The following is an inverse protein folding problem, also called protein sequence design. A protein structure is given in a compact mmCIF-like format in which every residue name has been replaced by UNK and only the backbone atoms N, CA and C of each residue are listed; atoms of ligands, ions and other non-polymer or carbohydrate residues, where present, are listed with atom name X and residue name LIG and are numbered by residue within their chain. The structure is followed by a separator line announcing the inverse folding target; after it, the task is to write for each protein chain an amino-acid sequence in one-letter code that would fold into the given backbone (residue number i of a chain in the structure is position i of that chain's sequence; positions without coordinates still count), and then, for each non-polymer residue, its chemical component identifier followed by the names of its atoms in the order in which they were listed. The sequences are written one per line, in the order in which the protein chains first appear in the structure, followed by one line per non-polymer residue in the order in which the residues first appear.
data_IF_450746179047
#
_entry.id   IF_450746179047
#
_cell.length_a   1.000
_cell.length_b   1.000
_cell.length_c   1.000
_cell.angle_alpha   90.00
_cell.angle_beta   90.00
_cell.angle_gamma   90.00
#
_symmetry.space_group_name_H-M   'P 1'
#
loop_
_entity.id
_entity.type
_entity.pdbx_description
1 polymer ?
#
# COMPACT_ATOMS: atom_id res chain seq x y z
N UNK A 1 18.07 -6.77 -0.88
CA UNK A 1 17.14 -5.28 -0.38
C UNK A 1 16.83 -6.37 1.37
N UNK A 2 17.79 -6.16 2.23
CA UNK A 2 17.70 -6.21 3.40
C UNK A 2 18.82 -6.98 3.65
N UNK A 3 19.75 -5.99 4.00
CA UNK A 3 21.25 -6.34 5.24
C UNK A 3 20.57 -5.71 6.58
N UNK A 4 20.89 -6.38 7.64
CA UNK A 4 20.90 -6.28 9.12
C UNK A 4 19.48 -5.33 9.48
N UNK A 5 18.60 -5.95 10.24
CA UNK A 5 17.50 -5.18 11.08
C UNK A 5 17.77 -3.67 11.45
N UNK A 6 16.85 -2.90 11.23
CA UNK A 6 16.25 -1.55 11.26
C UNK A 6 16.99 -0.53 10.69
N UNK A 7 17.01 -0.44 9.10
CA UNK A 7 17.14 0.99 8.27
C UNK A 7 16.57 -0.05 6.89
N UNK A 8 15.56 0.55 6.86
CA UNK A 8 14.11 0.75 5.66
C UNK A 8 14.79 1.57 5.02
N UNK A 9 15.06 1.55 4.09
CA UNK A 9 15.64 2.40 2.71
C UNK A 9 14.19 3.70 2.36
N UNK A 10 13.96 4.31 2.74
CA UNK A 10 12.47 4.94 2.72
C UNK A 10 12.84 5.67 1.63
N UNK A 11 14.02 5.61 0.84
CA UNK A 11 13.49 6.34 -1.11
C UNK A 11 12.63 5.13 -1.82
N UNK A 12 13.34 3.89 -1.47
CA UNK A 12 12.67 3.03 -1.82
C UNK A 12 11.43 3.17 -1.54
N UNK A 13 11.05 2.68 -0.49
CA UNK A 13 9.09 2.53 -0.04
C UNK A 13 8.45 3.67 -0.68
N UNK A 14 9.12 4.54 -0.36
CA UNK A 14 8.33 6.03 -1.28
C UNK A 14 7.68 6.11 -2.49
N UNK A 15 8.74 5.48 -3.36
CA UNK A 15 8.35 4.75 -4.97
C UNK A 15 7.25 4.02 -5.10
N UNK A 16 6.81 3.37 -4.34
CA UNK A 16 5.18 2.61 -4.74
C UNK A 16 4.10 3.37 -3.86
N UNK A 17 3.04 3.32 -4.52
CA UNK A 17 1.79 3.78 -4.49
C UNK A 17 1.42 3.73 -3.08
N UNK A 18 0.20 4.31 -2.60
CA UNK A 18 -0.28 4.78 -1.11
C UNK A 18 -0.63 3.48 -0.78
N UNK A 19 -1.32 2.88 -1.51
CA UNK A 19 -2.13 1.35 -1.06
C UNK A 19 -0.80 0.23 -0.76
N UNK A 20 0.27 0.41 -1.87
CA UNK A 20 1.38 -0.94 -1.45
C UNK A 20 1.71 -0.35 0.21
N UNK A 21 2.08 0.63 0.49
CA UNK A 21 2.84 1.26 1.44
C UNK A 21 1.79 0.76 2.67
N UNK A 22 0.43 1.07 2.42
CA UNK A 22 -0.14 0.99 3.70
C UNK A 22 -0.01 -0.85 3.92
N UNK A 23 -0.51 -2.15 2.71
CA UNK A 23 -0.07 -3.22 2.93
C UNK A 23 0.96 -3.43 3.48
N UNK A 24 1.87 -2.99 2.85
CA UNK A 24 3.78 -3.34 3.70
C UNK A 24 3.27 -2.74 5.31
N UNK A 25 2.92 -1.90 5.76
CA UNK A 25 2.22 -1.56 7.32
C UNK A 25 1.28 -2.57 7.84
N UNK A 26 0.74 -3.49 7.08
CA UNK A 26 -0.18 -4.45 7.27
C UNK A 26 -1.96 -4.64 7.45
N UNK A 27 -2.16 -3.25 6.83
CA UNK A 27 -3.51 -2.43 6.52
C UNK A 27 -3.76 -3.06 5.77
N UNK A 28 -4.88 -3.97 6.26
CA UNK A 28 -5.93 -5.34 5.19
C UNK A 28 -6.64 -4.10 4.18
N UNK A 29 -7.27 -3.05 4.46
CA UNK A 29 -8.01 -2.55 3.79
C UNK A 29 -6.84 -1.88 2.50
N UNK A 30 -5.55 -1.30 3.09
CA UNK A 30 -4.49 -0.92 1.90
C UNK A 30 -4.35 -2.22 0.93
N UNK A 31 -4.19 -3.26 1.56
CA UNK A 31 -3.79 -4.44 0.51
C UNK A 31 -4.74 -4.93 -0.21
N UNK A 32 -6.14 -5.21 0.36
CA UNK A 32 -7.41 -5.32 -0.36
C UNK A 32 -7.44 -4.17 -1.86
N UNK A 33 -7.40 -2.67 -1.14
CA UNK A 33 -7.40 -1.73 -2.07
C UNK A 33 -6.21 -2.01 -3.19
N UNK A 34 -4.48 -2.29 -2.61
CA UNK A 34 -3.79 -2.48 -3.70
C UNK A 34 -3.87 -3.83 -4.76
N UNK A 35 -4.34 -5.11 -4.40
CA UNK A 35 -4.98 -5.62 -5.59
C UNK A 35 -6.09 -5.61 -6.03
N UNK A 36 -7.28 -4.90 -5.28
CA UNK A 36 -8.20 -3.99 -6.44
C UNK A 36 -8.13 -2.57 -7.19
N UNK A 37 -7.03 -2.45 -7.15
CA UNK A 37 -6.79 -0.78 -7.86
C UNK A 37 -6.67 -1.62 -9.60
N UNK A 38 -7.52 -0.51 -9.96
CA UNK A 38 -7.95 -0.69 -11.80
C UNK A 38 -8.76 -1.97 -11.80
N UNK A 39 -9.50 -2.40 -10.83
CA UNK A 39 -10.64 -3.71 -11.67
C UNK A 39 -11.60 -2.66 -11.60
N UNK A 40 -12.00 -1.54 -10.77
CA UNK A 40 -13.58 -1.07 -11.07
C UNK A 40 -13.56 -0.16 -12.22
N UNK A 41 -12.57 0.71 -12.80
CA UNK A 41 -12.58 1.19 -14.30
C UNK A 41 -12.69 -0.31 -15.23
N UNK A 42 -13.35 -0.96 -15.36
CA UNK A 42 -13.11 -2.10 -16.42
C UNK A 42 -14.46 -2.41 -16.68
N UNK A 43 -14.17 -2.30 -18.26
CA UNK A 43 -15.96 -2.72 -18.78
C UNK A 43 -15.24 -3.76 -20.13
N UNK A 44 -13.40 -4.47 -20.02
CA UNK A 44 -13.81 -5.78 -21.07
C UNK A 44 -12.99 -6.52 -20.60
N UNK A 45 -12.81 -7.80 -21.13
CA UNK A 45 -12.72 -9.26 -20.61
C UNK A 45 -11.40 -9.44 -20.42
N UNK A 46 -10.62 -8.65 -20.12
CA UNK A 46 -8.80 -8.68 -19.65
C UNK A 46 -9.05 -8.93 -18.19
N UNK A 47 -7.95 -9.79 -17.41
CA UNK A 47 -7.01 -10.03 -16.40
C UNK A 47 -7.02 -8.68 -15.33
N UNK A 48 -7.18 -8.25 -14.26
CA UNK A 48 -7.09 -7.38 -13.46
C UNK A 48 -5.77 -6.84 -13.68
N UNK A 49 -5.68 -5.26 -14.09
CA UNK A 49 -4.61 -4.33 -14.16
C UNK A 49 -3.37 -4.83 -13.24
N UNK A 50 -3.47 -5.32 -12.01
CA UNK A 50 -2.12 -5.59 -11.41
C UNK A 50 -1.11 -6.80 -11.97
N UNK A 51 -1.81 -7.19 -13.20
CA UNK A 51 -1.29 -8.22 -14.27
C UNK A 51 -0.32 -7.61 -14.55
N UNK A 52 -0.83 -6.40 -15.34
CA UNK A 52 -0.03 -5.34 -16.13
C UNK A 52 1.13 -5.21 -15.72
N UNK A 53 2.09 -5.93 -16.14
CA UNK A 53 3.33 -5.01 -15.49
C UNK A 53 3.47 -4.28 -16.58
N UNK A 54 3.51 -2.63 -16.06
CA UNK A 54 3.48 -1.84 -17.09
C UNK A 54 5.41 -2.11 -17.72
N UNK A 55 5.52 -1.99 -18.78
CA UNK A 55 6.85 -2.37 -19.31
C UNK A 55 7.74 -1.31 -19.69
N UNK A 56 6.86 0.05 -19.60
CA UNK A 56 7.76 1.19 -19.33
C UNK A 56 8.57 1.73 -17.53
N UNK A 57 8.22 0.85 -16.69
CA UNK A 57 8.19 1.30 -15.64
C UNK A 57 8.00 0.25 -14.37
N UNK A 58 8.75 -1.04 -14.71
CA UNK A 58 8.31 -2.53 -14.24
C UNK A 58 8.65 -2.20 -12.39
N UNK A 59 9.39 -1.41 -12.10
CA UNK A 59 9.64 -0.66 -10.46
C UNK A 59 8.14 0.28 -9.99
N UNK A 60 8.08 1.02 -11.03
CA UNK A 60 6.51 2.18 -10.14
C UNK A 60 5.18 1.41 -10.46
N UNK A 61 5.11 0.41 -11.19
CA UNK A 61 3.65 0.24 -11.75
C UNK A 61 3.53 -1.20 -10.62
N UNK A 62 4.14 -1.74 -9.55
CA UNK A 62 3.96 -2.53 -8.84
C UNK A 62 3.29 -2.14 -7.27
N UNK A 63 2.01 -3.15 -7.40
CA UNK A 63 0.91 -2.49 -6.57
C UNK A 63 1.06 -3.03 -4.81
N UNK A 64 1.82 -4.30 -5.61
CA UNK A 64 2.28 -5.11 -3.86
C UNK A 64 3.30 -5.67 -4.92
N UNK A 65 4.74 -5.41 -3.51
CA UNK A 65 5.68 -6.15 -3.52
C UNK A 65 5.72 -7.82 -4.31
N UNK A 66 6.66 -8.01 -5.16
CA UNK A 66 6.32 -10.09 -5.72
C UNK A 66 4.83 -9.89 -6.49
N UNK A 67 4.27 -8.63 -7.16
CA UNK A 67 2.74 -8.76 -7.63
C UNK A 67 3.07 -9.79 -8.62
N UNK A 68 4.05 -10.31 -9.19
CA UNK A 68 4.32 -11.00 -10.42
C UNK A 68 3.99 -12.60 -9.98
N UNK A 69 3.83 -12.84 -8.75
CA UNK A 69 3.90 -14.41 -7.86
C UNK A 69 2.27 -14.62 -7.40
N UNK A 70 1.52 -13.33 -7.26
CA UNK A 70 0.54 -13.31 -6.36
C UNK A 70 -0.55 -14.67 -6.83
N UNK A 71 -0.64 -14.40 -8.24
CA UNK A 71 -1.65 -15.51 -8.46
C UNK A 71 -1.30 -16.53 -8.63
N UNK A 72 0.01 -16.89 -8.60
CA UNK A 72 0.99 -18.66 -8.73
C UNK A 72 0.70 -18.64 -7.36
N UNK A 73 0.89 -17.70 -6.09
CA UNK A 73 0.59 -18.25 -5.10
C UNK A 73 -0.90 -18.63 -4.43
N UNK A 74 -1.89 -17.67 -5.10
CA UNK A 74 -3.06 -17.99 -4.72
C UNK A 74 -3.42 -19.35 -5.41
N UNK A 75 -3.23 -19.86 -6.44
CA UNK A 75 -3.11 -20.87 -7.22
C UNK A 75 -2.52 -22.10 -6.27
N UNK A 76 -1.74 -21.91 -5.82
CA UNK A 76 -0.91 -23.02 -4.97
C UNK A 76 -1.63 -23.51 -3.91
N UNK A 77 -2.18 -21.90 -3.14
CA UNK A 77 -3.05 -21.95 -1.91
C UNK A 77 -4.46 -22.97 -1.75
N UNK A 78 -5.14 -22.48 -2.48
CA UNK A 78 -6.41 -22.50 -3.00
C UNK A 78 -6.39 -24.19 -3.77
N UNK A 79 -6.22 -24.72 -4.74
CA UNK A 79 -5.49 -25.49 -5.71
C UNK A 79 -6.16 -24.97 -6.81
N UNK A 80 -6.04 -26.29 -7.60
CA UNK A 80 -6.52 -26.16 -9.42
C UNK A 80 -8.09 -25.75 -9.52
N UNK A 81 -8.75 -26.79 -8.71
CA UNK A 81 -10.57 -26.50 -9.15
C UNK A 81 -10.92 -25.66 -8.94
N UNK A 82 -10.40 -24.65 -7.32
CA UNK A 82 -10.96 -23.70 -7.01
C UNK A 82 -10.38 -22.38 -7.51
N UNK A 83 -9.16 -22.61 -7.49
CA UNK A 83 -8.48 -21.17 -8.80
C UNK A 83 -9.56 -20.79 -9.63
N UNK A 84 -10.02 -22.68 -10.56
CA UNK A 84 -10.23 -21.83 -12.17
C UNK A 84 -11.85 -21.87 -11.70
N UNK A 85 -12.60 -22.24 -10.89
CA UNK A 85 -13.66 -21.32 -10.49
C UNK A 85 -13.36 -20.25 -10.45
N UNK A 86 -12.69 -19.15 -9.27
CA UNK A 86 -12.26 -18.13 -9.07
C UNK A 86 -12.16 -17.62 -10.48
N UNK A 87 -11.16 -18.02 -11.35
CA UNK A 87 -10.71 -17.43 -12.76
C UNK A 87 -12.44 -17.35 -13.56
N UNK A 88 -12.73 -18.01 -13.88
CA UNK A 88 -13.75 -17.96 -14.72
C UNK A 88 -15.34 -17.78 -14.36
N UNK A 89 -15.24 -16.99 -12.61
CA UNK A 89 -16.12 -16.63 -12.18
C UNK A 89 -16.85 -15.24 -12.73
N UNK A 90 -18.27 -14.68 -13.05
CA UNK A 90 -18.87 -13.79 -13.21
C UNK A 90 -18.74 -12.88 -11.94
N UNK A 91 -18.61 -13.18 -11.17
CA UNK A 91 -18.69 -12.36 -9.98
C UNK A 91 -17.16 -10.99 -9.79
N UNK A 92 -17.70 -9.57 -9.52
CA UNK A 92 -16.98 -9.51 -8.81
C UNK A 92 -15.42 -9.90 -8.43
N UNK A 93 -14.44 -9.24 -8.87
CA UNK A 93 -12.85 -9.94 -8.55
C UNK A 93 -12.61 -10.07 -7.08
N UNK A 94 -13.11 -9.22 -6.43
CA UNK A 94 -13.09 -9.06 -4.73
C UNK A 94 -13.75 -10.41 -4.21
N UNK A 95 -14.98 -10.21 -4.34
CA UNK A 95 -16.12 -11.45 -4.14
C UNK A 95 -15.57 -12.58 -4.92
N UNK A 96 -15.32 -13.53 -5.65
CA UNK A 96 -14.71 -14.76 -6.41
C UNK A 96 -13.80 -14.70 -5.91
N UNK A 97 -12.57 -13.80 -5.48
CA UNK A 97 -11.55 -14.38 -5.19
C UNK A 97 -11.47 -14.59 -3.34
N UNK A 98 -12.32 -13.61 -2.88
CA UNK A 98 -12.69 -14.15 -1.10
C UNK A 98 -13.27 -15.04 -0.80
N UNK A 99 -14.09 -15.94 -2.12
CA UNK A 99 -14.74 -16.76 -2.07
C UNK A 99 -13.60 -18.18 -2.30
N UNK A 100 -13.06 -17.86 -3.18
CA UNK A 100 -11.65 -18.76 -3.56
C UNK A 100 -11.00 -19.36 -2.09
N UNK A 101 -10.31 -17.84 -1.86
CA UNK A 101 -9.76 -18.18 -0.54
C UNK A 101 -10.29 -18.13 0.61
N UNK A 102 -11.39 -17.98 0.61
CA UNK A 102 -12.66 -18.78 1.84
C UNK A 102 -12.02 -17.67 3.35
N UNK A 103 -11.41 -15.91 2.61
CA UNK A 103 -11.28 -15.47 3.65
C UNK A 103 -11.16 -14.15 2.80
N UNK A 104 -10.89 -12.84 3.68
CA UNK A 104 -11.11 -11.77 2.68
C UNK A 104 -9.76 -11.32 2.23
N UNK A 105 -9.86 -10.81 1.01
CA UNK A 105 -8.65 -10.20 0.36
C UNK A 105 -7.83 -9.72 0.53
N UNK A 106 -7.96 -8.72 1.74
CA UNK A 106 -7.25 -7.78 2.28
C UNK A 106 -6.26 -8.84 3.76
N UNK A 107 -7.04 -9.32 4.19
CA UNK A 107 -6.45 -10.21 5.11
C UNK A 107 -5.77 -11.63 4.50
N UNK A 108 -5.71 -12.19 3.80
CA UNK A 108 -4.98 -12.87 2.95
C UNK A 108 -3.87 -12.48 2.52
N UNK A 109 -4.05 -11.41 1.71
CA UNK A 109 -2.60 -10.69 1.03
C UNK A 109 -2.04 -10.23 2.03
N UNK A 110 -2.21 -9.42 3.43
CA UNK A 110 -1.42 -8.69 4.24
C UNK A 110 -0.76 -10.30 5.31
N UNK A 111 -1.38 -11.70 5.27
CA UNK A 111 -0.48 -12.79 5.53
C UNK A 111 1.12 -12.98 4.88
N UNK A 112 0.10 -13.10 3.12
CA UNK A 112 0.74 -13.48 2.27
C UNK A 112 2.18 -12.06 1.94
N UNK A 113 1.96 -10.80 2.25
CA UNK A 113 3.22 -10.07 1.53
C UNK A 113 4.26 -9.83 2.82
N UNK A 114 3.65 -10.19 4.42
CA UNK A 114 5.22 -10.63 5.37
C UNK A 114 5.45 -12.25 5.37
N UNK A 115 5.69 -13.04 4.51
CA UNK A 115 6.35 -13.71 3.72
C UNK A 115 7.73 -13.25 3.22
N UNK A 116 7.41 -12.07 3.07
CA UNK A 116 8.35 -11.24 2.00
C UNK A 116 9.32 -10.38 2.52
N UNK A 117 8.37 -9.19 3.06
CA UNK A 117 8.53 -8.20 4.06
C UNK A 117 8.20 -7.90 5.27
N UNK A 118 9.43 -7.61 6.24
CA UNK A 118 9.12 -7.04 7.67
C UNK A 118 8.13 -6.56 7.66
N UNK A 119 7.06 -5.80 8.34
CA UNK A 119 5.71 -4.80 8.78
C UNK A 119 6.69 -3.63 8.70
N UNK A 120 6.24 -2.65 8.01
CA UNK A 120 7.12 -1.14 8.01
C UNK A 120 6.28 -0.37 9.17
N UNK A 121 7.15 0.35 10.11
CA UNK A 121 6.63 0.80 11.45
C UNK A 121 6.48 1.83 10.33
N UNK A 122 4.50 1.80 10.08
CA UNK A 122 4.24 2.94 9.89
C UNK A 122 3.24 2.84 10.64
N UNK A 123 3.76 3.59 12.15
CA UNK A 123 2.92 3.98 13.26
C UNK A 123 2.01 5.07 13.16
N UNK A 124 0.87 4.72 13.98
CA UNK A 124 -0.05 5.54 13.83
C UNK A 124 0.38 7.23 14.99
N UNK A 125 1.51 6.87 15.26
CA UNK A 125 2.21 8.46 15.19
C UNK A 125 3.53 9.08 14.57
N UNK A 126 3.35 10.15 14.46
CA UNK A 126 4.34 10.75 14.18
C UNK A 126 5.96 10.38 14.98
N UNK A 127 7.07 10.20 14.52
CA UNK A 127 7.71 9.93 15.14
C UNK A 127 8.09 11.44 16.10
N UNK A 128 7.84 11.07 17.43
CA UNK A 128 7.99 12.79 18.21
C UNK A 128 9.43 13.22 17.99
N UNK A 129 10.43 13.54 17.30
CA UNK A 129 10.96 14.14 16.57
C UNK A 129 10.24 15.52 15.25
N UNK A 130 9.59 14.71 14.49
CA UNK A 130 8.99 15.41 13.43
C UNK A 130 7.20 15.82 14.60
N UNK A 131 6.85 15.58 15.45
CA UNK A 131 5.91 16.80 16.25
C UNK A 131 6.42 17.50 17.14
N UNK A 132 7.55 17.71 17.46
CA UNK A 132 8.23 18.47 18.02
C UNK A 132 8.92 19.46 17.08
N UNK A 133 9.31 19.17 16.00
CA UNK A 133 9.85 19.99 14.40
C UNK A 133 8.40 20.81 14.22
N UNK A 134 7.39 20.22 14.11
CA UNK A 134 6.60 20.92 13.86
C UNK A 134 5.49 21.84 14.86
N UNK A 135 6.05 21.41 16.00
CA UNK A 135 5.40 22.76 16.91
C UNK A 135 6.45 23.52 17.29
N UNK A 136 8.02 23.94 17.19
CA UNK A 136 8.69 24.73 17.02
C UNK A 136 8.66 25.60 15.60
N UNK A 137 8.47 24.97 14.48
CA UNK A 137 8.30 25.76 13.13
C UNK A 137 6.68 26.54 12.91
N UNK A 138 5.53 25.68 13.57
CA UNK A 138 4.13 26.62 13.88
C UNK A 138 4.51 27.78 15.18
N UNK A 139 5.14 27.27 15.94
CA UNK A 139 5.62 28.56 17.12
C UNK A 139 6.21 29.70 16.60
N UNK A 140 7.14 29.42 15.84
CA UNK A 140 8.22 30.08 15.04
C UNK A 140 7.03 31.18 14.29
N UNK A 141 5.90 30.95 13.81
CA UNK A 141 5.24 31.14 12.73
C UNK A 141 4.41 32.10 13.32
N UNK A 142 4.25 31.96 14.29
CA UNK A 142 3.02 32.71 15.22
C UNK A 142 3.76 33.93 15.97
N UNK A 143 4.93 33.67 16.14
CA UNK A 143 5.99 35.00 16.91
C UNK A 143 6.41 35.84 16.12
N UNK A 144 6.83 35.50 14.38
CA UNK A 144 7.23 36.77 13.66
C UNK A 144 5.85 37.28 13.12
N UNK A 145 4.82 36.51 13.31
CA UNK A 145 3.05 37.55 12.56
C UNK A 145 3.17 38.08 13.82
N UNK A 146 3.42 38.19 15.36
CA UNK A 146 2.76 38.98 16.17
C UNK A 146 3.93 40.06 16.22
N UNK A 147 5.22 40.05 15.85
CA UNK A 147 6.49 40.69 15.90
C UNK A 147 5.96 41.76 15.15
N UNK A 148 5.50 41.10 13.52
CA UNK A 148 5.41 41.90 12.45
C UNK A 148 4.36 42.94 12.90
N UNK A 149 3.38 42.27 13.41
CA UNK A 149 2.03 43.24 13.70
C UNK A 149 2.11 44.03 14.86
N UNK A 150 3.08 43.78 15.96
CA UNK A 150 3.16 44.96 16.91
C UNK A 150 4.37 45.84 16.18
N UNK A 151 5.15 45.56 15.53
CA UNK A 151 5.94 47.02 14.22
C UNK A 151 5.07 47.74 13.74
N UNK A 152 4.01 47.15 13.41
CA UNK A 152 3.11 47.79 12.35
C UNK A 152 1.85 48.96 12.95
N UNK A 153 2.09 48.56 14.48
CA UNK A 153 1.15 49.39 15.15
C UNK A 153 1.51 50.68 16.08
N UNK A 154 3.32 50.87 15.42
CA UNK A 154 3.61 51.89 16.60
C UNK A 154 4.52 53.03 15.53
N UNK A 155 4.23 52.43 14.16
CA UNK A 155 4.63 53.46 13.21
C UNK A 155 3.34 54.16 12.11
#
# INVERSE_FOLDING_TARGET
MYEDGARWWWRSVYQFPVTAIGCMAGRTSSCRAAVLSGAAEWTGDSLPRFLQSDPRGWWRGQRLLYSDRYLADVAREVGHDRFLRFWNSPDPVDTALATALKLPVGEWTARWQRRFVPRLPLGPAAPLSATVLGLLLGGAAVIVVAVGATRRQVG
#
